data_IF_532688617587
#
_entry.id   IF_532688617587
#
_cell.length_a   1.000
_cell.length_b   1.000
_cell.length_c   1.000
_cell.angle_alpha   90.00
_cell.angle_beta   90.00
_cell.angle_gamma   90.00
#
_symmetry.space_group_name_H-M   'P 1'
#
loop_
_entity.id
_entity.type
_entity.pdbx_description
1 polymer ?
#
# COMPACT_ATOMS: atom_id res chain seq x y z
N UNK A 1 -25.32 11.80 33.98
CA UNK A 1 -25.47 13.68 34.25
C UNK A 1 -24.01 13.26 35.24
N UNK A 2 -23.08 14.47 34.95
CA UNK A 2 -21.92 14.60 35.65
C UNK A 2 -21.89 14.48 36.89
N UNK A 3 -21.22 14.10 37.88
CA UNK A 3 -21.37 14.09 39.17
C UNK A 3 -19.87 14.36 40.01
N UNK A 4 -19.69 15.57 40.85
CA UNK A 4 -18.73 16.07 41.53
C UNK A 4 -17.63 14.91 42.02
N UNK A 5 -16.73 14.93 41.94
CA UNK A 5 -15.75 13.66 42.15
C UNK A 5 -15.15 13.85 44.04
N UNK A 6 -15.46 14.53 44.60
CA UNK A 6 -15.48 14.99 46.04
C UNK A 6 -16.53 14.55 46.71
N UNK A 7 -17.72 14.75 46.51
CA UNK A 7 -18.93 14.70 47.12
C UNK A 7 -20.25 13.88 46.50
N UNK A 8 -20.15 13.39 44.99
CA UNK A 8 -20.97 12.86 44.50
C UNK A 8 -22.52 13.18 44.19
N UNK A 9 -22.34 15.01 44.74
CA UNK A 9 -23.76 15.68 44.28
C UNK A 9 -23.78 15.93 42.75
N UNK A 10 -25.01 15.17 42.21
CA UNK A 10 -25.16 15.44 40.79
C UNK A 10 -25.46 16.70 40.15
N UNK A 11 -24.20 17.04 38.92
CA UNK A 11 -23.96 18.33 38.93
C UNK A 11 -25.62 18.20 37.67
N UNK A 12 -26.21 20.00 37.76
CA UNK A 12 -27.09 20.33 36.70
C UNK A 12 -26.98 21.34 36.08
N UNK A 13 -26.60 21.64 34.79
CA UNK A 13 -25.95 23.16 34.13
C UNK A 13 -25.85 22.87 32.81
N UNK A 14 -26.28 23.60 31.85
CA UNK A 14 -25.39 24.00 30.84
C UNK A 14 -24.19 24.38 30.54
N UNK A 15 -23.25 23.80 29.84
CA UNK A 15 -22.06 23.83 29.91
C UNK A 15 -22.22 24.38 28.35
N UNK A 16 -21.61 25.72 28.08
CA UNK A 16 -21.86 26.10 26.45
C UNK A 16 -20.46 26.15 25.97
N UNK A 17 -19.65 25.70 26.64
CA UNK A 17 -17.58 25.67 25.72
C UNK A 17 -17.64 24.00 26.27
N UNK A 18 -17.93 22.91 26.02
CA UNK A 18 -17.68 21.68 26.44
C UNK A 18 -16.19 21.35 25.57
N UNK A 19 -15.84 20.28 26.77
CA UNK A 19 -14.23 19.88 26.15
C UNK A 19 -13.80 18.91 25.15
N UNK A 20 -13.56 19.05 23.87
CA UNK A 20 -13.58 18.33 22.97
C UNK A 20 -12.72 17.45 23.60
N UNK A 21 -12.87 15.68 23.57
CA UNK A 21 -12.02 14.44 23.57
C UNK A 21 -12.48 13.95 22.01
N UNK A 22 -11.14 14.15 21.49
CA UNK A 22 -10.99 13.15 19.62
C UNK A 22 -10.27 12.25 19.85
N UNK A 23 -10.20 11.01 19.62
CA UNK A 23 -9.89 9.71 19.08
C UNK A 23 -9.70 9.64 17.67
N UNK A 24 -8.05 9.17 17.37
CA UNK A 24 -7.43 9.59 15.64
C UNK A 24 -7.26 8.08 15.53
N UNK A 25 -7.58 6.84 14.69
CA UNK A 25 -7.21 5.54 14.73
C UNK A 25 -7.13 5.41 13.60
N UNK A 26 -6.22 4.16 13.20
CA UNK A 26 -5.44 4.34 11.51
C UNK A 26 -6.61 3.06 11.35
N UNK A 27 -7.85 2.86 10.47
CA UNK A 27 -8.29 1.72 10.14
C UNK A 27 -7.61 0.63 9.33
N UNK A 28 -8.05 -0.64 9.55
CA UNK A 28 -7.36 -1.98 9.17
C UNK A 28 -7.02 -1.44 7.72
N UNK A 29 -6.08 -1.68 7.08
CA UNK A 29 -5.02 -1.14 5.68
C UNK A 29 -5.26 -2.48 4.65
N UNK A 30 -6.24 -2.52 3.75
CA UNK A 30 -6.72 -3.37 3.21
C UNK A 30 -5.74 -2.66 1.44
N UNK A 31 -4.69 -3.56 1.08
CA UNK A 31 -3.92 -3.09 -0.21
C UNK A 31 -5.12 -3.44 -1.39
N UNK A 32 -5.26 -2.15 -2.12
CA UNK A 32 -5.31 -2.82 -3.57
C UNK A 32 -4.33 -3.15 -4.29
N UNK A 33 -4.16 -4.16 -4.91
CA UNK A 33 -3.46 -5.03 -5.93
C UNK A 33 -3.83 -4.97 -6.94
N UNK A 34 -3.41 -4.33 -7.76
CA UNK A 34 -3.29 -4.71 -9.54
C UNK A 34 -2.33 -4.98 -10.24
N UNK A 35 -2.73 -6.24 -10.37
CA UNK A 35 -1.69 -7.00 -11.57
C UNK A 35 -1.64 -7.23 -12.95
N UNK A 36 -0.81 -6.37 -13.56
CA UNK A 36 -0.39 -6.57 -15.09
C UNK A 36 0.55 -7.51 -15.33
N UNK A 37 -0.26 -8.77 -16.36
CA UNK A 37 0.44 -10.14 -16.70
C UNK A 37 1.27 -9.75 -17.96
N UNK A 38 2.75 -9.22 -18.25
CA UNK A 38 3.07 -9.53 -19.49
C UNK A 38 3.47 -10.75 -19.77
N UNK A 39 2.83 -11.15 -21.01
CA UNK A 39 3.32 -12.62 -21.51
C UNK A 39 5.34 -12.60 -22.54
N UNK A 40 5.63 -13.04 -22.51
CA UNK A 40 7.20 -13.80 -22.53
C UNK A 40 7.15 -14.76 -24.01
N UNK A 41 7.54 -14.73 -25.15
CA UNK A 41 7.13 -15.57 -26.32
C UNK A 41 8.68 -15.80 -27.02
N UNK A 42 9.20 -16.89 -27.29
CA UNK A 42 10.50 -17.04 -27.52
C UNK A 42 9.95 -17.80 -29.66
N UNK A 43 10.56 -17.08 -30.63
CA UNK A 43 10.35 -17.31 -31.94
C UNK A 43 11.01 -18.83 -32.14
N UNK A 44 10.21 -19.99 -32.34
CA UNK A 44 11.16 -21.16 -32.84
C UNK A 44 12.27 -20.89 -34.03
N UNK A 45 12.25 -20.10 -34.17
CA UNK A 45 12.74 -19.95 -35.44
C UNK A 45 14.15 -19.10 -35.76
N UNK A 46 14.24 -18.05 -34.68
CA UNK A 46 15.40 -17.49 -34.74
C UNK A 46 15.99 -17.79 -32.99
N UNK A 47 15.09 -17.90 -31.91
CA UNK A 47 15.32 -17.68 -30.22
C UNK A 47 15.29 -16.81 -30.06
N UNK A 48 14.68 -15.57 -30.92
CA UNK A 48 14.59 -14.33 -30.16
C UNK A 48 13.57 -14.10 -29.55
N UNK A 49 13.72 -13.89 -27.93
CA UNK A 49 12.79 -13.54 -26.86
C UNK A 49 12.06 -12.27 -27.37
N UNK A 50 10.58 -12.12 -27.56
CA UNK A 50 9.56 -10.94 -27.46
C UNK A 50 8.66 -10.73 -26.27
N UNK A 51 8.68 -9.89 -25.13
CA UNK A 51 8.03 -9.69 -24.32
C UNK A 51 6.90 -8.70 -24.59
N UNK A 52 5.65 -9.13 -23.91
CA UNK A 52 4.99 -7.96 -23.75
C UNK A 52 4.92 -6.55 -23.22
N UNK A 53 4.78 -5.27 -24.03
CA UNK A 53 5.30 -4.16 -22.45
C UNK A 53 3.86 -3.72 -22.25
N UNK A 54 3.84 -3.05 -21.27
CA UNK A 54 2.85 -2.56 -20.02
C UNK A 54 2.04 -1.87 -21.27
N UNK A 55 0.46 -1.43 -20.98
CA UNK A 55 -0.13 -0.66 -21.80
C UNK A 55 0.41 0.52 -21.43
N UNK A 56 0.39 1.66 -21.97
CA UNK A 56 0.51 3.06 -22.36
C UNK A 56 0.25 4.14 -21.03
N UNK A 57 -0.90 3.91 -20.57
CA UNK A 57 -1.61 4.28 -19.39
C UNK A 57 -1.18 3.69 -18.27
N UNK A 58 -0.51 2.55 -17.91
CA UNK A 58 -0.09 1.58 -16.85
C UNK A 58 1.09 2.40 -16.88
N UNK A 59 1.25 3.13 -15.31
CA UNK A 59 2.85 3.49 -14.39
C UNK A 59 3.94 2.32 -14.24
N UNK A 60 4.89 2.86 -15.21
CA UNK A 60 6.11 1.69 -14.75
C UNK A 60 6.39 1.60 -13.37
N UNK A 61 6.01 2.33 -12.47
CA UNK A 61 6.51 2.69 -11.14
C UNK A 61 5.28 1.08 -10.45
N UNK A 62 6.03 -0.10 -9.44
CA UNK A 62 5.32 -0.74 -9.20
C UNK A 62 4.62 -0.06 -7.21
N UNK A 63 4.25 1.38 -7.47
CA UNK A 63 3.66 1.73 -6.68
C UNK A 63 2.61 2.45 -7.38
N UNK A 64 1.26 2.24 -7.37
CA UNK A 64 0.16 3.49 -7.29
C UNK A 64 0.84 4.81 -6.77
N UNK A 65 0.02 5.64 -7.23
CA UNK A 65 0.22 7.14 -7.12
C UNK A 65 -0.05 7.87 -5.46
N UNK A 66 -0.58 7.19 -4.77
CA UNK A 66 -0.50 7.42 -3.13
C UNK A 66 0.23 6.86 -2.53
N UNK A 67 1.00 5.67 -3.15
CA UNK A 67 1.74 4.51 -2.36
C UNK A 67 3.02 5.43 -2.65
N UNK A 68 3.19 5.79 -3.94
CA UNK A 68 4.21 6.76 -4.32
C UNK A 68 4.57 7.99 -3.48
N UNK A 69 3.50 8.63 -3.10
CA UNK A 69 3.71 9.81 -2.92
C UNK A 69 3.83 9.65 -1.12
N UNK A 70 3.91 8.76 -0.62
CA UNK A 70 3.82 8.07 0.68
C UNK A 70 5.65 7.90 0.59
N UNK A 71 6.01 7.26 0.09
CA UNK A 71 7.30 6.91 0.01
C UNK A 71 8.49 7.85 -0.91
N UNK A 72 7.47 8.78 -0.84
CA UNK A 72 8.58 10.19 -1.25
C UNK A 72 8.57 11.43 -0.15
N UNK A 73 7.40 11.01 0.71
CA UNK A 73 7.62 12.05 1.84
C UNK A 73 8.30 10.92 3.21
N UNK A 74 8.40 9.87 2.95
CA UNK A 74 9.33 8.83 4.00
C UNK A 74 10.44 8.96 3.86
N UNK A 75 11.03 9.47 2.43
CA UNK A 75 12.61 9.31 1.94
C UNK A 75 12.98 10.71 2.00
N UNK A 76 11.91 11.89 1.66
CA UNK A 76 12.31 13.61 1.49
C UNK A 76 12.47 14.02 3.30
N UNK A 77 10.73 14.13 3.93
CA UNK A 77 10.41 15.17 5.02
C UNK A 77 11.34 14.14 6.67
N UNK A 78 11.37 12.66 6.15
CA UNK A 78 12.07 11.76 7.18
C UNK A 78 13.53 11.25 7.63
N UNK A 79 13.67 11.56 5.75
CA UNK A 79 15.18 10.67 5.17
C UNK A 79 15.47 9.31 5.51
N UNK A 80 14.15 8.49 5.36
CA UNK A 80 14.54 6.76 5.75
C UNK A 80 14.98 6.63 4.36
N UNK A 81 16.17 5.54 4.74
CA UNK A 81 16.48 5.09 3.56
C UNK A 81 15.96 3.92 2.89
N UNK A 82 15.75 3.28 1.29
CA UNK A 82 14.65 3.06 0.82
C UNK A 82 14.39 1.06 1.74
N UNK A 83 15.77 0.61 2.06
CA UNK A 83 14.99 -0.50 3.07
C UNK A 83 14.21 -0.17 4.01
N UNK A 84 14.35 0.63 5.37
CA UNK A 84 13.85 1.15 6.33
C UNK A 84 12.06 1.19 5.36
N UNK A 85 12.00 2.08 4.18
CA UNK A 85 10.67 2.42 3.55
C UNK A 85 9.96 1.29 3.67
N UNK A 86 11.15 0.40 2.72
CA UNK A 86 9.80 -1.09 2.25
C UNK A 86 9.51 -1.94 3.47
N UNK A 87 10.47 -1.93 4.55
CA UNK A 87 10.23 -2.30 5.71
C UNK A 87 8.91 -2.18 6.19
N UNK A 88 8.89 -0.82 6.55
CA UNK A 88 7.37 -0.23 7.16
C UNK A 88 6.24 -0.39 6.05
N UNK A 89 6.56 -0.21 4.97
CA UNK A 89 5.34 -0.80 4.20
C UNK A 89 5.03 -2.17 4.12
N UNK A 90 5.94 -2.72 4.24
CA UNK A 90 5.22 -4.31 4.10
C UNK A 90 4.78 -4.66 5.35
N UNK A 91 4.95 -3.96 6.60
CA UNK A 91 4.01 -3.86 7.77
C UNK A 91 2.93 -3.52 7.74
N UNK A 92 2.87 -2.10 6.85
CA UNK A 92 1.60 -1.90 7.37
C UNK A 92 0.48 -2.77 6.05
N UNK A 93 1.17 -2.88 5.20
CA UNK A 93 0.10 -3.21 3.98
C UNK A 93 0.24 -5.06 3.80
N UNK A 94 1.05 -5.36 4.46
CA UNK A 94 0.84 -7.10 4.59
C UNK A 94 1.73 -7.48 3.07
N UNK A 95 2.02 -6.96 1.79
CA UNK A 95 2.53 -7.17 0.47
C UNK A 95 3.75 -7.43 0.66
N UNK A 96 3.92 -9.08 -0.43
CA UNK A 96 5.47 -9.21 -0.82
C UNK A 96 6.18 -8.39 -1.47
N UNK A 97 7.72 -8.56 -1.07
CA UNK A 97 8.35 -7.10 -1.69
C UNK A 97 8.05 -7.34 -3.59
N UNK A 98 8.23 -5.95 -4.48
CA UNK A 98 7.89 -6.40 -5.40
C UNK A 98 8.69 -7.44 -6.61
N UNK A 99 9.92 -7.48 -5.79
CA UNK A 99 11.16 -8.37 -6.37
C UNK A 99 10.69 -9.76 -6.26
N UNK A 100 9.30 -10.13 -5.55
CA UNK A 100 9.06 -11.55 -5.20
C UNK A 100 8.21 -11.72 -6.35
N UNK A 101 7.34 -10.58 -6.50
CA UNK A 101 6.19 -11.47 -7.98
C UNK A 101 6.65 -11.43 -9.48
N UNK A 102 7.76 -10.83 -9.62
CA UNK A 102 8.78 -11.27 -11.18
C UNK A 102 9.28 -12.67 -11.10
N UNK A 103 9.18 -13.14 -10.60
CA UNK A 103 9.80 -15.29 -10.43
C UNK A 103 8.39 -15.92 -10.11
N UNK A 104 7.22 -15.36 -10.23
CA UNK A 104 6.28 -16.45 -10.05
C UNK A 104 5.78 -16.59 -11.17
N UNK A 105 5.81 -15.97 -12.70
CA UNK A 105 5.71 -16.71 -13.76
C UNK A 105 6.58 -18.00 -14.07
N UNK A 106 6.32 -19.46 -13.76
CA UNK A 106 6.41 -20.48 -14.20
C UNK A 106 6.53 -20.56 -15.53
N UNK A 107 7.33 -21.25 -16.49
CA UNK A 107 7.00 -21.36 -17.60
C UNK A 107 5.53 -22.04 -18.31
N UNK A 108 4.51 -21.07 -19.09
CA UNK A 108 3.74 -21.40 -19.68
C UNK A 108 3.67 -22.45 -20.67
N UNK A 109 3.38 -23.65 -20.53
CA UNK A 109 3.08 -24.64 -21.41
C UNK A 109 2.42 -24.00 -22.50
N UNK A 110 3.65 -24.23 -23.90
CA UNK A 110 2.35 -23.63 -25.50
C UNK A 110 1.58 -24.88 -25.56
N UNK A 111 0.47 -25.07 -25.40
CA UNK A 111 -0.63 -25.39 -26.10
C UNK A 111 -0.46 -25.46 -27.42
N UNK A 112 0.00 -26.14 -28.85
CA UNK A 112 -0.59 -25.76 -30.06
C UNK A 112 -1.85 -25.88 -30.45
N UNK A 113 -1.95 -25.70 -31.23
CA UNK A 113 -3.47 -25.02 -32.31
C UNK A 113 -3.17 -24.41 -33.35
#
# INVERSE_FOLDING_TARGET
>A
MPAASFCGQLLVGIDPEPLRHQMIEIPPITPLVIEHRLHRLVCPCCSTSTCATLPADVEASHYGPRLSALVGLLGSAFTLSFSKTQALLQQLVGGKRPSEWCNSGGPVPLSGG
#
